data_IF_725718127352
#
_entry.id   IF_725718127352
#
_cell.length_a   1.000
_cell.length_b   1.000
_cell.length_c   1.000
_cell.angle_alpha   90.00
_cell.angle_beta   90.00
_cell.angle_gamma   90.00
#
_symmetry.space_group_name_H-M   'P 1'
#
loop_
_entity.id
_entity.type
_entity.pdbx_description
1 polymer ?
#
# COMPACT_ATOMS: atom_id res chain seq x y z
N UNK A 1 -4.47 -15.99 -7.07
CA UNK A 1 -2.71 -15.21 -7.59
C UNK A 1 -2.04 -15.92 -6.05
N UNK A 2 -0.47 -15.97 -6.46
CA UNK A 2 0.07 -17.16 -5.52
C UNK A 2 0.57 -16.40 -3.94
N UNK A 3 0.32 -15.10 -4.08
CA UNK A 3 0.05 -14.60 -3.00
C UNK A 3 -0.62 -15.23 -1.47
N UNK A 4 -1.74 -15.45 -2.30
CA UNK A 4 -2.81 -16.82 -1.09
C UNK A 4 -2.20 -17.78 -0.67
N UNK A 5 -1.40 -18.38 -0.86
CA UNK A 5 -0.19 -19.57 -0.99
C UNK A 5 1.23 -19.41 -0.13
N UNK A 6 1.63 -18.01 0.09
CA UNK A 6 2.52 -17.52 0.95
C UNK A 6 2.75 -18.00 1.97
N UNK A 7 2.36 -18.04 2.69
CA UNK A 7 1.72 -18.87 4.36
C UNK A 7 2.00 -20.12 4.15
N UNK A 8 2.91 -21.10 4.27
CA UNK A 8 2.87 -22.63 3.73
C UNK A 8 1.88 -23.35 4.96
N UNK A 9 1.54 -22.68 6.40
CA UNK A 9 0.75 -23.16 7.34
C UNK A 9 -0.57 -22.95 7.12
N UNK A 10 -1.06 -21.84 6.35
CA UNK A 10 -2.53 -21.58 6.32
C UNK A 10 -3.28 -22.78 5.34
N UNK A 11 -4.54 -23.48 5.80
CA UNK A 11 -5.62 -23.71 5.43
C UNK A 11 -5.41 -24.12 3.63
N UNK A 12 -5.57 -22.67 3.11
CA UNK A 12 -5.22 -22.77 1.64
C UNK A 12 -4.23 -23.19 0.81
N UNK A 13 -3.22 -22.51 1.52
CA UNK A 13 -1.64 -23.34 0.89
C UNK A 13 -1.43 -24.96 0.80
N UNK A 14 -2.20 -25.55 2.36
CA UNK A 14 -2.23 -26.97 2.59
C UNK A 14 -2.96 -27.39 0.90
N UNK A 15 -4.15 -27.26 0.95
CA UNK A 15 -5.35 -27.63 0.13
C UNK A 15 -4.91 -27.38 -1.02
N UNK A 16 -4.41 -26.21 -1.49
CA UNK A 16 -3.83 -26.11 -2.68
C UNK A 16 -2.86 -27.21 -3.28
N UNK A 17 -1.50 -27.35 -2.44
CA UNK A 17 -0.40 -28.22 -2.38
C UNK A 17 -1.51 -29.45 -2.57
N UNK A 18 -2.69 -29.93 -1.91
CA UNK A 18 -3.33 -31.57 -2.14
C UNK A 18 -3.94 -31.50 -3.63
N UNK A 19 -3.79 -30.34 -4.48
CA UNK A 19 -4.47 -30.83 -5.59
C UNK A 19 -3.14 -31.44 -6.71
N UNK A 20 -4.48 -32.86 -7.35
CA UNK A 20 -3.19 -33.41 -8.09
C UNK A 20 -3.50 -32.84 -9.51
N UNK A 21 -2.32 -32.18 -10.11
CA UNK A 21 -2.02 -31.29 -11.60
C UNK A 21 -1.03 -31.99 -12.04
N UNK A 22 -1.05 -31.91 -13.37
CA UNK A 22 -0.32 -32.41 -14.32
C UNK A 22 1.16 -31.35 -14.36
N UNK A 23 0.23 -30.08 -14.50
CA UNK A 23 1.02 -28.76 -14.84
C UNK A 23 0.64 -27.91 -13.47
N UNK A 24 1.78 -26.80 -13.02
CA UNK A 24 1.25 -25.96 -12.01
C UNK A 24 1.90 -24.36 -12.44
N UNK A 25 1.00 -23.65 -12.48
CA UNK A 25 1.73 -22.26 -12.57
C UNK A 25 0.86 -21.15 -11.71
N UNK A 26 2.17 -20.49 -11.44
CA UNK A 26 1.99 -19.33 -10.11
C UNK A 26 2.07 -18.31 -10.65
N UNK A 27 1.10 -17.29 -10.31
CA UNK A 27 1.15 -16.10 -10.69
C UNK A 27 0.81 -15.10 -9.80
N UNK A 28 2.06 -13.91 -9.41
CA UNK A 28 2.20 -13.01 -8.46
C UNK A 28 3.14 -11.50 -9.22
N UNK A 29 2.66 -10.75 -8.82
CA UNK A 29 3.05 -9.52 -8.90
C UNK A 29 4.65 -9.31 -8.23
N UNK A 30 4.45 -10.05 -6.62
CA UNK A 30 5.67 -10.30 -6.22
C UNK A 30 5.95 -11.49 -5.68
N UNK A 31 7.09 -12.21 -6.57
CA UNK A 31 7.68 -13.46 -5.72
C UNK A 31 7.90 -13.37 -4.32
N UNK A 32 8.40 -12.69 -3.81
CA UNK A 32 8.40 -12.82 -2.10
C UNK A 32 7.76 -11.13 -1.64
N UNK A 33 6.69 -11.92 -0.78
CA UNK A 33 6.43 -10.71 -0.17
C UNK A 33 7.53 -10.33 1.16
N UNK A 34 7.11 -10.91 1.76
CA UNK A 34 7.08 -10.84 3.35
C UNK A 34 8.65 -11.54 3.87
N UNK A 35 8.79 -12.77 3.37
CA UNK A 35 10.06 -12.84 3.76
C UNK A 35 10.93 -14.17 2.69
N UNK A 36 11.61 -14.70 2.87
CA UNK A 36 12.54 -15.28 1.99
C UNK A 36 11.75 -17.40 2.12
N UNK A 37 10.60 -16.94 2.83
CA UNK A 37 10.11 -18.25 3.07
C UNK A 37 8.65 -18.44 2.41
N UNK A 38 8.02 -17.27 2.16
CA UNK A 38 7.20 -17.01 0.78
C UNK A 38 7.42 -17.83 -0.58
N UNK A 39 8.95 -17.83 -0.73
CA UNK A 39 9.27 -18.42 -1.95
C UNK A 39 9.33 -19.80 -1.89
N UNK A 40 9.88 -20.20 -0.63
CA UNK A 40 9.53 -21.83 -0.52
C UNK A 40 7.92 -22.39 -0.23
N UNK A 41 7.44 -21.10 0.38
CA UNK A 41 5.93 -22.06 -0.28
C UNK A 41 5.45 -22.13 -1.39
N UNK A 42 5.61 -21.15 -2.65
CA UNK A 42 5.51 -21.04 -3.44
C UNK A 42 5.82 -22.27 -4.27
N UNK A 43 7.19 -22.11 -4.53
CA UNK A 43 8.10 -23.19 -5.17
C UNK A 43 7.66 -24.69 -4.32
N UNK A 44 7.15 -24.79 -3.13
CA UNK A 44 6.52 -26.21 -2.60
C UNK A 44 5.25 -26.33 -4.08
N UNK A 45 4.66 -25.66 -3.96
CA UNK A 45 3.56 -26.17 -4.87
C UNK A 45 3.98 -26.54 -6.17
N UNK A 46 4.88 -25.45 -7.04
CA UNK A 46 5.18 -25.86 -7.84
C UNK A 46 5.89 -26.85 -8.79
N UNK A 47 7.25 -27.21 -7.41
CA UNK A 47 7.80 -28.52 -7.73
C UNK A 47 8.31 -28.98 -6.30
N UNK A 48 6.98 -29.55 -5.63
CA UNK A 48 7.28 -30.41 -4.47
C UNK A 48 8.26 -31.21 -3.87
N UNK A 49 8.82 -30.68 -3.16
CA UNK A 49 10.32 -31.01 -2.85
C UNK A 49 11.48 -30.56 -3.18
N UNK A 50 11.78 -29.96 -3.99
CA UNK A 50 12.92 -29.24 -4.84
C UNK A 50 13.79 -28.93 -3.69
N UNK A 51 13.05 -27.63 -3.22
CA UNK A 51 13.81 -27.02 -1.95
C UNK A 51 14.18 -28.06 -0.37
N UNK A 52 13.37 -28.88 -0.84
CA UNK A 52 13.99 -30.18 0.44
C UNK A 52 12.81 -29.64 1.61
N UNK A 53 12.84 -29.99 2.70
CA UNK A 53 12.23 -30.20 3.87
C UNK A 53 12.12 -28.57 4.52
N UNK A 54 10.78 -27.82 4.78
CA UNK A 54 10.64 -26.81 5.50
C UNK A 54 11.97 -26.55 6.95
N UNK A 55 12.53 -27.61 6.95
CA UNK A 55 13.57 -27.16 8.43
C UNK A 55 14.97 -27.05 8.02
N UNK A 56 15.31 -27.93 6.66
CA UNK A 56 16.33 -28.07 6.03
C UNK A 56 16.62 -26.43 5.29
N UNK A 57 15.25 -26.40 4.49
CA UNK A 57 15.16 -24.73 3.92
C UNK A 57 15.54 -23.51 5.42
N UNK A 58 14.74 -23.31 5.82
CA UNK A 58 14.85 -22.69 6.78
C UNK A 58 16.74 -22.43 7.50
N UNK A 59 17.20 -23.89 7.78
CA UNK A 59 18.07 -23.45 8.05
C UNK A 59 19.86 -22.94 7.06
N UNK A 60 19.29 -23.42 6.00
CA UNK A 60 20.35 -23.53 4.40
C UNK A 60 19.77 -22.00 4.29
N UNK A 61 18.99 -21.42 4.08
CA UNK A 61 18.41 -20.03 3.58
C UNK A 61 17.80 -19.00 4.32
N UNK A 62 16.59 -19.47 4.82
CA UNK A 62 15.98 -18.15 5.83
C UNK A 62 16.62 -17.78 6.71
N UNK A 63 17.09 -18.15 7.55
CA UNK A 63 18.30 -18.25 8.57
C UNK A 63 19.58 -17.35 8.06
N UNK A 64 20.43 -17.95 7.30
CA UNK A 64 21.08 -17.38 6.69
C UNK A 64 21.09 -15.73 5.81
N UNK A 65 19.76 -15.52 5.18
CA UNK A 65 19.41 -14.25 4.88
C UNK A 65 18.52 -13.73 5.11
N UNK A 66 17.80 -14.24 6.44
CA UNK A 66 16.96 -13.03 7.05
C UNK A 66 17.51 -12.57 8.10
N UNK A 67 18.40 -13.37 8.78
CA UNK A 67 18.74 -13.15 9.97
C UNK A 67 20.39 -12.82 9.85
N UNK A 68 21.14 -13.18 9.25
CA UNK A 68 22.53 -13.09 9.14
C UNK A 68 22.81 -12.77 7.79
N UNK A 69 22.27 -11.98 7.08
CA UNK A 69 22.36 -11.49 5.57
C UNK A 69 23.19 -11.99 5.26
N UNK A 70 23.68 -13.26 5.10
CA UNK A 70 24.50 -13.69 4.29
C UNK A 70 23.75 -13.52 2.77
N UNK A 71 24.84 -12.78 1.70
CA UNK A 71 24.60 -13.05 0.33
C UNK A 71 25.63 -13.83 -0.35
N UNK A 72 25.80 -14.95 0.00
CA UNK A 72 26.09 -16.13 -0.52
C UNK A 72 24.68 -17.52 -0.38
N UNK A 73 24.19 -17.03 0.52
CA UNK A 73 22.91 -18.02 0.80
C UNK A 73 21.70 -17.47 0.23
N UNK A 74 21.70 -16.19 -0.42
CA UNK A 74 20.65 -15.18 -1.07
C UNK A 74 21.19 -15.40 -2.68
N UNK A 75 22.56 -15.82 -3.35
CA UNK A 75 22.57 -15.85 -4.64
C UNK A 75 23.17 -17.62 -5.15
N UNK A 76 22.81 -18.74 -3.83
CA UNK A 76 22.09 -19.99 -4.11
C UNK A 76 21.15 -20.59 -4.37
N UNK A 77 20.02 -19.66 -3.63
CA UNK A 77 18.83 -19.88 -3.76
C UNK A 77 18.18 -19.18 -4.89
N UNK A 78 19.10 -18.10 -5.30
CA UNK A 78 18.47 -17.47 -6.77
C UNK A 78 18.64 -18.40 -7.84
N UNK A 79 19.84 -19.14 -7.43
CA UNK A 79 20.39 -19.85 -9.02
C UNK A 79 19.74 -21.24 -9.17
N UNK A 80 19.22 -21.57 -7.92
CA UNK A 80 18.21 -22.76 -7.88
C UNK A 80 16.51 -22.42 -8.24
N UNK A 81 15.88 -21.27 -8.11
CA UNK A 81 15.16 -20.96 -8.55
C UNK A 81 14.54 -20.30 -9.82
N UNK A 82 15.95 -19.27 -10.38
CA UNK A 82 15.31 -18.53 -11.75
C UNK A 82 15.27 -20.01 -12.74
N UNK A 83 15.45 -21.15 -12.85
CA UNK A 83 14.67 -21.81 -13.82
C UNK A 83 13.45 -22.06 -13.99
N UNK A 84 12.83 -21.55 -13.03
CA UNK A 84 11.51 -21.56 -12.52
C UNK A 84 10.54 -20.64 -12.68
N UNK A 85 11.63 -19.23 -12.34
CA UNK A 85 10.50 -18.06 -12.28
C UNK A 85 10.60 -17.16 -13.61
N UNK A 86 9.63 -16.81 -14.48
CA UNK A 86 9.86 -15.72 -15.12
C UNK A 86 9.41 -14.55 -14.87
N UNK A 87 10.34 -13.72 -14.60
CA UNK A 87 9.81 -12.10 -14.19
C UNK A 87 10.18 -11.07 -15.46
N UNK A 88 9.44 -10.42 -15.51
CA UNK A 88 9.41 -9.13 -16.56
C UNK A 88 8.89 -7.54 -15.79
N UNK A 89 9.58 -6.60 -16.02
CA UNK A 89 9.23 -5.47 -15.48
C UNK A 89 8.63 -4.72 -16.30
N UNK A 90 7.95 -3.49 -15.86
CA UNK A 90 6.92 -3.02 -17.13
C UNK A 90 7.88 -2.05 -17.57
N UNK A 91 9.25 -1.58 -17.00
CA UNK A 91 10.25 -0.72 -17.37
C UNK A 91 11.47 -1.34 -18.48
N UNK A 92 10.63 -2.68 -18.49
CA UNK A 92 11.58 -3.72 -19.69
C UNK A 92 11.52 -2.78 -20.77
N UNK A 93 12.28 -1.67 -21.72
CA UNK A 93 11.47 -1.39 -22.92
C UNK A 93 11.60 -2.27 -24.00
N UNK A 94 12.31 -3.78 -23.91
CA UNK A 94 12.84 -4.44 -24.90
C UNK A 94 11.24 -5.63 -25.51
N UNK A 95 10.75 -5.37 -24.25
CA UNK A 95 9.01 -5.84 -24.41
C UNK A 95 7.75 -4.66 -24.55
N UNK A 96 7.99 -3.61 -23.84
CA UNK A 96 7.44 -2.77 -23.83
C UNK A 96 7.76 -1.02 -24.34
N UNK A 97 7.33 -1.35 -25.95
CA UNK A 97 7.50 -0.13 -26.52
C UNK A 97 6.47 1.30 -26.26
N UNK A 98 5.53 1.06 -25.94
CA UNK A 98 3.69 1.93 -26.19
C UNK A 98 4.11 2.29 -24.86
N UNK A 99 4.17 2.07 -23.65
CA UNK A 99 4.01 2.98 -22.51
C UNK A 99 4.53 3.87 -22.11
N UNK A 100 3.76 5.26 -22.17
CA UNK A 100 3.89 6.32 -21.73
C UNK A 100 4.87 6.96 -20.15
N UNK A 101 5.25 7.66 -20.05
CA UNK A 101 6.03 8.32 -18.80
C UNK A 101 5.04 8.07 -17.60
N UNK A 102 6.08 7.49 -16.49
CA UNK A 102 5.16 7.20 -15.29
C UNK A 102 6.39 8.25 -14.57
N UNK A 103 5.47 9.38 -13.93
CA UNK A 103 6.31 10.51 -13.20
C UNK A 103 5.54 10.03 -11.73
N UNK A 104 6.55 9.68 -10.11
CA UNK A 104 6.15 9.47 -9.27
C UNK A 104 6.87 10.90 -8.56
N UNK A 105 5.86 11.21 -7.30
CA UNK A 105 6.36 12.57 -6.72
C UNK A 105 5.73 11.99 -5.51
N UNK A 106 6.05 12.76 -4.79
CA UNK A 106 5.83 13.22 -2.96
C UNK A 106 5.14 13.84 -2.97
N UNK A 107 3.74 14.44 -1.80
CA UNK A 107 3.23 15.65 -2.02
C UNK A 107 3.47 16.00 -0.23
N UNK A 108 4.13 16.89 0.23
CA UNK A 108 4.46 17.05 1.60
C UNK A 108 2.80 18.13 1.75
N UNK A 109 2.36 17.35 2.58
CA UNK A 109 0.92 18.36 3.15
C UNK A 109 1.59 18.57 4.90
N UNK A 110 0.89 19.48 5.50
CA UNK A 110 0.83 20.39 6.55
C UNK A 110 -0.43 19.82 7.38
N UNK A 111 -0.07 19.47 8.62
CA UNK A 111 -1.01 18.71 9.37
C UNK A 111 -1.95 20.43 9.78
N UNK A 112 -3.03 20.86 9.89
CA UNK A 112 -4.08 21.85 10.89
C UNK A 112 -4.15 21.64 12.16
N UNK A 113 -4.02 22.90 12.93
CA UNK A 113 -4.18 23.09 14.41
C UNK A 113 -5.06 22.01 15.42
N UNK A 114 -6.04 21.80 14.85
CA UNK A 114 -6.98 20.48 14.86
C UNK A 114 -6.10 19.37 15.06
N UNK A 115 -5.66 18.91 13.91
CA UNK A 115 -5.00 17.56 13.90
C UNK A 115 -3.68 17.44 14.52
N UNK A 116 -3.06 18.57 14.81
CA UNK A 116 -1.45 18.38 15.31
C UNK A 116 -2.29 18.35 16.88
N UNK A 117 -3.39 18.99 17.18
CA UNK A 117 -3.68 18.56 19.05
C UNK A 117 -4.09 17.57 18.77
N UNK A 118 -5.12 16.49 18.13
CA UNK A 118 -5.57 15.16 18.18
C UNK A 118 -4.25 14.89 17.98
N UNK A 119 -3.14 14.20 17.48
CA UNK A 119 -2.24 13.94 17.05
C UNK A 119 -1.01 13.82 18.24
N UNK A 120 -0.97 14.85 19.03
CA UNK A 120 -0.35 14.89 20.15
C UNK A 120 -1.32 13.99 21.29
N UNK A 121 -2.54 14.27 21.22
CA UNK A 121 -3.07 13.50 22.16
C UNK A 121 -3.16 11.96 21.88
N UNK A 122 -3.12 11.57 20.78
CA UNK A 122 -2.95 10.23 20.76
C UNK A 122 -1.31 9.66 20.94
N UNK A 123 -0.61 10.64 20.70
CA UNK A 123 0.95 10.40 21.24
C UNK A 123 1.04 9.62 22.58
N UNK A 124 0.42 10.86 23.26
CA UNK A 124 0.45 10.92 24.80
C UNK A 124 -0.34 9.72 25.04
N UNK A 125 -1.43 9.36 24.72
CA UNK A 125 -2.07 8.20 25.31
C UNK A 125 -1.11 6.65 24.97
N UNK A 126 -0.71 6.90 23.56
CA UNK A 126 0.06 5.51 22.92
C UNK A 126 1.45 5.50 24.04
N UNK A 127 1.84 6.20 24.39
CA UNK A 127 3.08 6.93 25.69
C UNK A 127 2.92 5.91 26.58
N UNK A 128 1.30 6.59 27.58
CA UNK A 128 1.07 5.78 28.66
C UNK A 128 1.05 4.37 28.51
N UNK A 129 -0.06 4.10 27.79
CA UNK A 129 -0.43 2.23 27.11
C UNK A 129 1.07 1.54 26.92
N UNK A 130 1.95 2.04 26.49
CA UNK A 130 2.81 1.08 25.81
C UNK A 130 3.88 0.97 27.35
N UNK A 131 3.99 1.50 28.01
CA UNK A 131 4.91 1.81 29.31
C UNK A 131 5.02 0.36 30.10
N UNK A 132 3.57 -0.63 29.96
CA UNK A 132 3.24 -1.34 30.61
C UNK A 132 2.68 -2.37 29.34
N UNK A 133 2.50 -2.68 28.30
CA UNK A 133 2.24 -3.76 27.66
C UNK A 133 3.25 -4.45 27.24
N UNK A 134 3.10 -5.71 26.91
CA UNK A 134 4.18 -6.85 27.06
C UNK A 134 3.47 -7.69 25.64
N UNK A 135 4.18 -8.22 24.71
CA UNK A 135 3.71 -9.59 24.21
C UNK A 135 2.77 -9.04 22.93
N UNK A 136 1.95 -9.84 23.25
CA UNK A 136 0.50 -9.79 22.18
C UNK A 136 -0.38 -8.68 22.24
N UNK A 137 -0.56 -8.11 23.06
CA UNK A 137 -1.21 -6.60 23.85
C UNK A 137 -0.45 -5.39 23.29
N UNK A 138 0.96 -5.56 23.58
CA UNK A 138 2.02 -4.47 23.22
C UNK A 138 2.18 -4.31 21.32
N UNK A 139 1.57 -5.39 21.12
CA UNK A 139 2.01 -5.54 19.20
C UNK A 139 0.48 -4.83 19.04
N UNK A 140 -0.18 -5.56 19.30
CA UNK A 140 -2.20 -4.76 18.83
C UNK A 140 -2.33 -3.27 19.42
N UNK A 141 -1.44 -2.80 20.38
CA UNK A 141 -1.61 -1.65 21.03
C UNK A 141 -0.60 -0.60 19.92
N UNK A 142 0.27 -1.15 19.30
CA UNK A 142 1.15 -0.29 18.46
C UNK A 142 0.48 -0.35 16.96
N UNK A 143 -0.50 -1.42 16.50
CA UNK A 143 -0.97 -1.38 15.65
C UNK A 143 -2.24 -0.27 15.27
N UNK A 144 -2.63 -0.45 16.74
CA UNK A 144 -3.95 0.46 17.20
C UNK A 144 -3.39 1.77 17.03
N UNK A 145 -2.56 2.04 17.40
CA UNK A 145 -2.17 3.77 17.51
C UNK A 145 -1.79 4.26 16.21
N UNK A 146 -0.99 3.03 15.24
CA UNK A 146 -0.43 3.42 13.74
C UNK A 146 -1.34 3.96 13.10
N UNK A 147 -2.64 3.29 13.23
CA UNK A 147 -4.30 3.47 12.55
C UNK A 147 -4.66 4.29 12.66
N UNK A 148 -5.00 5.15 14.58
CA UNK A 148 -5.67 6.36 14.96
C UNK A 148 -4.45 7.30 14.29
N UNK A 149 -3.06 7.43 14.21
CA UNK A 149 -2.15 8.87 13.62
C UNK A 149 -2.84 8.85 12.37
N UNK A 150 -2.63 7.60 11.53
CA UNK A 150 -3.45 7.70 9.83
C UNK A 150 -4.14 7.99 9.80
N UNK A 151 -5.30 7.83 10.58
CA UNK A 151 -6.72 8.65 10.50
C UNK A 151 -6.49 10.08 10.71
N UNK A 152 -5.91 10.51 12.01
CA UNK A 152 -5.92 11.87 11.95
C UNK A 152 -4.97 12.42 11.23
N UNK A 153 -4.00 12.03 10.20
CA UNK A 153 -3.15 12.46 9.18
C UNK A 153 -4.36 12.78 8.17
N UNK A 154 -5.18 12.19 7.76
CA UNK A 154 -6.19 11.89 6.85
C UNK A 154 -7.25 12.79 7.07
N UNK A 155 -8.07 12.93 7.73
CA UNK A 155 -8.84 14.20 8.75
C UNK A 155 -9.38 13.88 10.23
N UNK A 156 -9.40 14.57 10.76
CA UNK A 156 -10.31 14.68 11.97
C UNK A 156 -11.55 13.77 11.60
N UNK A 157 -12.63 14.07 11.07
CA UNK A 157 -13.95 13.62 11.12
C UNK A 157 -13.94 12.03 11.18
N UNK A 158 -12.71 11.44 10.18
CA UNK A 158 -12.58 9.84 10.01
C UNK A 158 -12.21 9.28 11.18
N UNK A 159 -11.21 9.85 12.44
CA UNK A 159 -10.62 9.43 13.41
C UNK A 159 -11.53 10.10 14.50
N UNK A 160 -12.53 10.93 14.63
CA UNK A 160 -13.46 10.61 15.67
C UNK A 160 -14.76 10.37 15.50
N UNK A 161 -15.11 10.61 13.96
CA UNK A 161 -16.54 8.94 13.53
C UNK A 161 -17.65 10.07 14.19
N UNK A 162 -17.60 11.58 14.44
CA UNK A 162 -18.78 12.17 14.22
C UNK A 162 -19.37 12.92 13.20
N UNK A 163 -19.33 12.88 12.02
CA UNK A 163 -19.98 13.14 11.14
C UNK A 163 -19.86 14.62 10.67
N UNK A 164 -18.86 15.25 11.69
CA UNK A 164 -18.86 16.95 11.91
C UNK A 164 -18.98 17.36 10.14
N UNK A 165 -18.45 18.82 10.32
CA UNK A 165 -17.97 19.47 9.02
C UNK A 165 -16.49 19.30 8.42
N UNK A 166 -16.52 18.79 7.17
CA UNK A 166 -15.34 18.23 6.30
C UNK A 166 -14.11 19.23 5.91
N UNK A 167 -14.89 20.31 5.22
CA UNK A 167 -13.80 21.59 4.48
C UNK A 167 -13.08 21.94 5.85
N UNK A 168 -12.08 22.60 5.09
CA UNK A 168 -10.62 23.06 6.30
C UNK A 168 -10.21 22.64 7.51
N UNK A 169 -10.56 21.14 7.62
CA UNK A 169 -10.06 20.52 8.85
C UNK A 169 -8.76 19.63 8.83
N UNK A 170 -8.61 19.21 7.19
CA UNK A 170 -7.16 18.40 7.31
C UNK A 170 -6.39 19.17 5.85
N UNK A 171 -4.97 19.26 5.87
CA UNK A 171 -4.58 19.34 5.12
C UNK A 171 -4.13 18.40 4.13
N UNK A 172 -4.19 17.53 3.69
CA UNK A 172 -4.55 16.83 3.01
C UNK A 172 -5.12 16.81 2.11
N UNK A 173 -6.80 16.77 2.42
CA UNK A 173 -7.77 16.96 2.18
C UNK A 173 -7.82 18.33 1.01
N UNK A 174 -6.93 19.41 1.48
CA UNK A 174 -7.23 20.98 1.03
C UNK A 174 -5.88 20.64 -0.26
N UNK A 175 -5.09 20.22 -0.06
CA UNK A 175 -4.06 19.93 -0.95
C UNK A 175 -4.55 18.55 -1.98
N UNK A 176 -5.57 17.74 -1.73
CA UNK A 176 -6.49 17.15 -3.00
C UNK A 176 -7.28 18.08 -3.71
N UNK A 177 -8.06 18.99 -3.21
CA UNK A 177 -9.05 20.00 -3.63
C UNK A 177 -7.99 20.55 -4.81
N UNK A 178 -7.19 21.31 -4.26
CA UNK A 178 -6.15 22.12 -4.96
C UNK A 178 -5.58 21.75 -6.32
N UNK A 179 -4.85 20.37 -5.82
CA UNK A 179 -4.75 19.22 -7.43
C UNK A 179 -5.51 18.85 -8.21
N UNK A 180 -6.77 18.85 -7.81
CA UNK A 180 -8.02 18.05 -8.31
C UNK A 180 -8.62 19.37 -9.46
N UNK A 181 -9.01 20.25 -8.51
CA UNK A 181 -9.27 21.39 -9.34
C UNK A 181 -8.39 21.77 -10.57
N UNK A 182 -7.56 21.71 -10.17
CA UNK A 182 -6.15 21.96 -11.82
C UNK A 182 -6.63 20.59 -12.94
N UNK A 183 -6.96 19.56 -12.49
CA UNK A 183 -7.05 18.43 -13.03
C UNK A 183 -8.18 18.50 -13.82
N UNK A 184 -8.88 18.50 -13.54
CA UNK A 184 -10.60 18.92 -13.47
C UNK A 184 -10.76 19.76 -15.15
N UNK A 185 -10.13 21.31 -14.88
CA UNK A 185 -10.09 22.38 -15.45
C UNK A 185 -9.50 21.50 -17.11
N UNK A 186 -8.64 20.91 -16.68
CA UNK A 186 -8.20 20.02 -17.76
C UNK A 186 -8.80 19.46 -19.13
N UNK A 187 -9.66 18.41 -17.96
CA UNK A 187 -10.18 17.46 -18.62
C UNK A 187 -9.81 16.06 -18.32
N UNK A 188 -8.85 16.36 -17.39
CA UNK A 188 -8.13 14.65 -16.92
C UNK A 188 -8.96 13.72 -16.20
N UNK A 189 -8.49 12.49 -15.48
CA UNK A 189 -9.12 12.03 -14.78
C UNK A 189 -8.67 11.24 -13.70
N UNK A 190 -8.99 11.37 -12.27
CA UNK A 190 -7.98 10.84 -11.36
C UNK A 190 -8.56 9.69 -10.31
N UNK A 191 -7.22 8.88 -9.87
CA UNK A 191 -7.60 7.56 -9.01
C UNK A 191 -7.56 8.23 -8.10
N UNK A 192 -7.81 8.45 -6.81
CA UNK A 192 -7.90 8.52 -5.59
C UNK A 192 -8.18 6.92 -4.57
N UNK A 193 -6.87 6.62 -3.83
CA UNK A 193 -6.32 5.51 -3.10
C UNK A 193 -6.44 5.82 -2.02
N UNK A 194 -7.33 5.37 -0.86
CA UNK A 194 -7.26 5.14 0.52
C UNK A 194 -7.27 3.71 0.61
N UNK A 195 -6.66 3.26 2.11
CA UNK A 195 -6.77 2.26 2.96
C UNK A 195 -8.10 2.56 3.44
N UNK A 196 -8.68 3.56 4.05
CA UNK A 196 -9.76 3.55 4.91
C UNK A 196 -11.09 3.35 4.22
N UNK A 197 -11.53 2.56 4.03
CA UNK A 197 -13.10 2.94 3.49
C UNK A 197 -13.91 3.77 3.61
N UNK A 198 -13.84 4.11 5.26
CA UNK A 198 -14.71 5.51 5.60
C UNK A 198 -14.06 6.97 5.19
N UNK A 199 -12.62 6.47 4.48
CA UNK A 199 -12.06 7.74 4.57
C UNK A 199 -12.39 8.22 2.71
N UNK A 200 -12.54 6.98 1.84
CA UNK A 200 -13.16 6.57 0.73
C UNK A 200 -14.46 7.56 0.76
N UNK A 201 -14.84 7.28 1.64
CA UNK A 201 -17.22 7.73 1.73
C UNK A 201 -17.09 8.84 1.73
N UNK A 202 -15.75 9.55 2.54
CA UNK A 202 -16.01 11.25 3.03
C UNK A 202 -15.86 11.83 1.87
N UNK A 203 -14.19 11.26 1.38
CA UNK A 203 -13.10 11.98 -0.55
C UNK A 203 -14.79 11.84 -1.16
N UNK A 204 -15.35 10.81 -1.49
CA UNK A 204 -16.66 10.69 -2.63
C UNK A 204 -17.27 12.23 -2.43
N UNK A 205 -18.00 12.20 -0.91
CA UNK A 205 -19.35 13.39 -0.40
C UNK A 205 -18.78 14.66 -0.79
N UNK A 206 -17.49 14.65 -0.46
CA UNK A 206 -16.69 16.13 -0.22
C UNK A 206 -16.69 16.75 -2.20
N UNK A 207 -15.40 15.47 -2.67
CA UNK A 207 -15.35 16.21 -3.53
C UNK A 207 -16.65 16.47 -4.52
N UNK A 208 -17.37 15.19 -4.90
CA UNK A 208 -19.01 15.87 -5.25
C UNK A 208 -19.70 16.90 -4.96
N UNK A 209 -19.66 17.26 -3.56
CA UNK A 209 -20.01 18.77 -2.91
C UNK A 209 -19.46 19.80 -4.17
N UNK A 210 -17.72 19.82 -3.72
CA UNK A 210 -16.63 20.74 -4.02
C UNK A 210 -17.11 21.22 -5.44
N UNK A 211 -16.98 19.96 -6.31
CA UNK A 211 -16.41 20.12 -8.03
C UNK A 211 -18.14 20.25 -8.50
N UNK A 212 -19.17 19.67 -8.04
CA UNK A 212 -20.64 19.94 -8.58
C UNK A 212 -20.88 18.32 -9.48
N UNK A 213 -19.89 17.26 -9.24
CA UNK A 213 -19.68 16.26 -10.47
C UNK A 213 -19.87 14.95 -10.00
N UNK A 214 -20.14 14.08 -10.62
CA UNK A 214 -20.34 13.03 -10.07
C UNK A 214 -18.91 11.90 -9.74
N UNK A 215 -18.51 11.56 -8.50
CA UNK A 215 -17.03 10.98 -8.41
C UNK A 215 -17.64 9.21 -7.76
N UNK A 216 -17.03 8.23 -8.38
CA UNK A 216 -17.03 6.98 -8.34
C UNK A 216 -16.50 6.53 -7.05
N UNK A 217 -16.97 5.11 -6.32
CA UNK A 217 -16.25 4.92 -4.92
C UNK A 217 -16.51 3.07 -5.09
N UNK A 218 -15.45 2.74 -5.13
CA UNK A 218 -15.08 1.18 -5.19
C UNK A 218 -15.11 0.66 -3.92
N UNK A 219 -15.36 0.15 -3.83
CA UNK A 219 -15.47 -0.34 -1.53
C UNK A 219 -15.31 -1.95 -1.81
N UNK A 220 -15.14 -2.78 -1.02
CA UNK A 220 -15.02 -4.19 -0.61
C UNK A 220 -16.38 -4.60 -1.06
N UNK A 221 -17.51 -4.07 -0.49
CA UNK A 221 -18.86 -4.05 -0.23
C UNK A 221 -19.84 -4.41 -1.59
N UNK A 222 -18.89 -3.89 -3.01
CA UNK A 222 -19.60 -3.48 -4.16
C UNK A 222 -19.64 -5.18 -4.71
N UNK A 223 -20.57 -5.38 -5.22
CA UNK A 223 -20.81 -6.71 -6.23
C UNK A 223 -19.91 -6.40 -7.52
N UNK A 224 -19.65 -7.37 -7.70
CA UNK A 224 -18.51 -7.61 -8.91
C UNK A 224 -19.43 -7.12 -10.26
N UNK A 225 -20.83 -7.23 -10.60
CA UNK A 225 -21.65 -6.51 -11.75
C UNK A 225 -21.41 -4.78 -11.52
N UNK A 226 -21.77 -4.50 -10.09
CA UNK A 226 -21.63 -3.02 -9.79
C UNK A 226 -20.46 -2.67 -10.26
N UNK A 227 -19.20 -3.33 -9.57
CA UNK A 227 -17.78 -3.20 -10.15
C UNK A 227 -17.10 -2.95 -11.65
N UNK A 228 -17.75 -4.22 -12.27
CA UNK A 228 -17.39 -4.11 -13.76
C UNK A 228 -18.30 -2.47 -14.64
N UNK A 229 -19.68 -2.42 -14.34
CA UNK A 229 -20.04 -1.19 -14.49
C UNK A 229 -19.57 0.27 -13.93
N UNK A 230 -18.87 -0.07 -12.88
CA UNK A 230 -18.21 1.44 -12.56
C UNK A 230 -17.37 1.74 -13.23
N UNK A 231 -16.52 0.81 -13.55
CA UNK A 231 -15.05 0.54 -14.43
C UNK A 231 -15.55 1.06 -15.69
N UNK A 232 -16.70 0.85 -16.45
CA UNK A 232 -16.86 0.98 -17.61
C UNK A 232 -17.72 2.21 -18.20
N UNK A 233 -18.22 2.67 -16.81
CA UNK A 233 -18.58 4.21 -16.96
C UNK A 233 -17.27 5.27 -16.61
N UNK A 234 -16.43 5.07 -15.88
CA UNK A 234 -15.30 5.62 -15.58
C UNK A 234 -14.43 5.78 -16.95
N UNK A 235 -14.14 4.64 -17.93
CA UNK A 235 -13.57 4.81 -19.14
C UNK A 235 -14.31 5.19 -19.94
N UNK A 236 -15.18 5.26 -20.12
CA UNK A 236 -16.44 6.16 -21.16
C UNK A 236 -16.13 7.29 -20.94
N UNK A 237 -15.70 8.12 -22.69
CA UNK A 237 -15.76 9.41 -22.73
C UNK A 237 -16.48 10.74 -21.71
N UNK A 238 -17.19 10.03 -21.60
CA UNK A 238 -18.60 11.43 -20.66
C UNK A 238 -18.78 10.75 -19.28
N UNK A 239 -17.88 10.12 -19.02
CA UNK A 239 -17.77 9.31 -17.52
C UNK A 239 -17.03 10.23 -16.39
N UNK A 240 -17.85 9.86 -15.32
CA UNK A 240 -17.28 10.57 -14.10
C UNK A 240 -15.41 10.29 -14.04
N UNK A 241 -15.15 11.63 -13.97
CA UNK A 241 -13.75 12.00 -13.81
C UNK A 241 -13.11 11.82 -12.58
N UNK A 242 -13.35 11.73 -11.50
CA UNK A 242 -12.87 10.97 -10.13
C UNK A 242 -13.74 9.84 -9.94
N UNK A 243 -12.19 8.89 -9.37
CA UNK A 243 -12.72 7.35 -8.84
C UNK A 243 -12.34 7.25 -7.71
N UNK A 244 -12.66 7.10 -6.91
CA UNK A 244 -12.30 6.88 -5.27
C UNK A 244 -12.27 5.29 -5.37
N UNK A 245 -10.87 4.91 -4.61
CA UNK A 245 -11.12 3.19 -4.33
C UNK A 245 -10.54 2.85 -3.23
N UNK A 246 -11.55 2.39 -2.40
CA UNK A 246 -10.40 1.57 -1.08
C UNK A 246 -9.35 0.24 -1.69
N UNK A 247 -8.08 0.32 -1.56
CA UNK A 247 -6.72 -0.59 -1.82
C UNK A 247 -7.09 -1.59 -1.58
N UNK A 248 -8.18 -1.97 -0.41
CA UNK A 248 -8.64 -3.59 -0.66
C UNK A 248 -9.63 -4.17 -1.68
N UNK A 249 -10.43 -3.52 -1.64
CA UNK A 249 -11.43 -3.69 -2.63
C UNK A 249 -11.27 -3.69 -3.64
N UNK A 250 -10.42 -3.22 -4.70
CA UNK A 250 -10.28 -3.93 -6.26
C UNK A 250 -9.52 -5.44 -6.03
N UNK A 251 -10.12 -6.32 -6.33
CA UNK A 251 -9.78 -7.50 -6.88
C UNK A 251 -8.25 -7.57 -7.81
N UNK A 252 -8.04 -8.20 -8.21
CA UNK A 252 -7.35 -8.88 -9.27
C UNK A 252 -7.78 -8.52 -10.33
N UNK A 253 -7.12 -7.51 -11.33
CA UNK A 253 -6.99 -7.38 -12.91
C UNK A 253 -8.01 -5.98 -13.32
N UNK A 254 -8.16 -5.05 -12.35
CA UNK A 254 -8.88 -3.97 -12.97
C UNK A 254 -8.25 -3.19 -13.60
N UNK A 255 -8.62 -2.63 -14.83
CA UNK A 255 -8.45 -1.69 -15.99
C UNK A 255 -8.98 -0.31 -16.18
N UNK A 256 -7.98 0.74 -15.88
CA UNK A 256 -8.33 1.84 -15.15
C UNK A 256 -7.96 2.77 -15.96
N UNK A 257 -7.41 2.66 -17.51
CA UNK A 257 -6.33 3.31 -18.07
C UNK A 257 -6.89 4.69 -18.58
N UNK A 258 -8.19 4.84 -18.49
CA UNK A 258 -8.75 6.47 -18.38
C UNK A 258 -7.96 7.09 -17.81
N UNK A 259 -7.47 6.82 -16.40
CA UNK A 259 -6.92 7.76 -15.41
C UNK A 259 -5.50 8.26 -15.78
N UNK A 260 -4.96 9.45 -16.13
CA UNK A 260 -3.62 9.67 -15.92
C UNK A 260 -3.27 10.30 -14.65
N UNK A 261 -3.43 10.61 -13.63
CA UNK A 261 -3.46 11.05 -12.57
C UNK A 261 -4.20 9.99 -10.92
N UNK A 262 -2.78 9.89 -10.53
CA UNK A 262 -3.33 8.72 -9.04
C UNK A 262 -3.19 9.25 -7.98
N UNK A 263 -3.75 9.63 -7.23
CA UNK A 263 -3.39 10.16 -5.73
C UNK A 263 -3.57 9.05 -4.78
N UNK A 264 -2.29 8.95 -4.12
CA UNK A 264 -2.04 7.54 -2.69
C UNK A 264 -2.15 8.83 -1.44
N UNK A 265 -4.21 8.80 -1.11
CA UNK A 265 -4.34 9.80 0.26
C UNK A 265 -3.71 9.30 1.48
N UNK A 266 -3.22 8.18 1.46
CA UNK A 266 -2.78 7.93 3.19
C UNK A 266 -1.48 6.69 2.07
N UNK A 267 -0.89 6.41 2.86
CA UNK A 267 0.44 5.92 2.30
C UNK A 267 -0.09 4.42 3.50
N UNK A 268 1.02 2.98 2.08
CA UNK A 268 0.79 1.94 2.65
C UNK A 268 2.39 1.34 2.37
N UNK A 269 2.73 1.00 3.36
CA UNK A 269 4.21 0.44 3.71
C UNK A 269 4.64 -0.35 2.73
N UNK A 270 4.00 -1.32 2.75
CA UNK A 270 3.84 -2.02 1.39
C UNK A 270 4.53 -1.56 0.52
N UNK A 271 5.43 -1.34 -0.66
CA UNK A 271 5.46 -0.45 -2.14
C UNK A 271 4.81 -1.99 -3.23
N UNK A 272 4.74 -3.05 -2.88
CA UNK A 272 3.95 -3.74 -3.82
C UNK A 272 2.47 -3.32 -4.04
N UNK A 273 1.88 -3.39 -2.80
CA UNK A 273 0.82 -3.00 -2.65
C UNK A 273 -0.26 -1.50 -3.32
N UNK A 274 1.15 -0.43 -2.93
CA UNK A 274 0.84 0.64 -3.56
C UNK A 274 1.03 0.76 -5.36
N UNK A 275 2.08 0.08 -5.41
CA UNK A 275 2.46 -0.01 -7.18
C UNK A 275 1.25 -1.06 -7.83
N UNK A 276 0.91 -1.92 -6.98
CA UNK A 276 -0.18 -2.71 -7.67
C UNK A 276 -1.55 -1.91 -7.85
N UNK A 277 -1.31 -0.81 -6.75
CA UNK A 277 -3.27 -0.13 -7.00
C UNK A 277 -2.74 1.11 -8.46
N UNK A 278 -1.61 1.41 -8.00
CA UNK A 278 -0.71 2.51 -9.36
C UNK A 278 -0.91 1.64 -10.91
N UNK A 279 -0.52 0.66 -10.72
CA UNK A 279 -0.34 -0.43 -11.91
C UNK A 279 -1.75 -0.57 -12.45
N UNK A 280 -2.71 0.07 -11.63
CA UNK A 280 -4.37 -0.21 -12.32
C UNK A 280 -4.45 0.98 -13.78
N UNK A 281 -4.07 2.24 -13.65
CA UNK A 281 -3.87 2.81 -14.35
C UNK A 281 -2.91 3.14 -15.39
N UNK A 282 -1.46 2.58 -14.97
CA UNK A 282 -0.53 2.46 -15.98
C UNK A 282 -0.24 0.82 -16.62
N UNK A 283 -1.21 0.70 -17.65
CA UNK A 283 -1.40 -1.02 -18.05
C UNK A 283 -1.79 -0.54 -19.73
N UNK A 284 -1.31 -1.60 -20.17
CA UNK A 284 -1.55 -1.53 -21.82
C UNK A 284 -2.58 -1.10 -22.43
N UNK A 285 -3.00 -0.23 -23.04
CA UNK A 285 -3.58 0.83 -23.48
C UNK A 285 -3.79 1.60 -22.75
N UNK A 286 -3.05 2.05 -21.86
CA UNK A 286 -2.22 3.51 -21.58
C UNK A 286 -2.03 4.23 -22.49
N UNK A 287 -2.71 5.86 -23.04
CA UNK A 287 -2.06 6.47 -23.64
C UNK A 287 -1.00 7.86 -23.71
N UNK A 288 -1.78 8.48 -22.44
CA UNK A 288 -1.38 9.60 -21.61
C UNK A 288 -0.05 9.52 -19.90
N UNK A 289 0.54 10.31 -20.11
CA UNK A 289 2.11 10.04 -19.43
C UNK A 289 1.18 9.85 -17.92
N UNK A 290 1.32 9.40 -16.92
CA UNK A 290 0.66 9.07 -15.74
C UNK A 290 1.23 9.44 -14.33
N UNK A 291 0.98 10.25 -13.37
CA UNK A 291 1.02 11.19 -12.23
C UNK A 291 0.90 10.49 -11.33
N UNK A 292 1.99 9.87 -10.69
CA UNK A 292 1.27 9.14 -9.53
C UNK A 292 2.24 10.11 -7.91
N UNK A 293 0.64 10.77 -7.24
CA UNK A 293 0.93 11.43 -6.01
C UNK A 293 0.76 10.75 -4.74
N UNK A 294 1.55 10.79 -3.88
CA UNK A 294 2.02 9.79 -2.72
C UNK A 294 1.95 11.32 -1.74
N UNK A 295 0.96 10.96 -0.77
CA UNK A 295 0.70 12.15 0.05
C UNK A 295 1.32 11.64 1.45
N UNK A 296 1.80 12.84 2.18
CA UNK A 296 2.44 12.28 3.21
C UNK A 296 2.72 13.61 4.22
N UNK A 297 2.28 13.71 5.37
CA UNK A 297 2.02 14.75 6.63
C UNK A 297 3.16 14.58 7.01
N UNK A 298 3.96 15.86 6.97
CA UNK A 298 5.04 16.31 7.22
C UNK A 298 5.36 16.18 8.51
N UNK A 299 6.37 15.55 8.95
CA UNK A 299 6.88 15.73 10.49
C UNK A 299 6.02 14.83 11.25
N UNK A 300 5.60 14.13 10.91
CA UNK A 300 4.71 13.19 11.37
C UNK A 300 5.49 11.52 11.29
N UNK A 301 4.05 10.53 11.79
CA UNK A 301 5.09 9.31 11.76
C UNK A 301 4.95 8.82 10.00
N UNK A 302 4.42 9.79 9.50
CA UNK A 302 4.30 9.43 7.86
C UNK A 302 5.44 10.04 7.03
N UNK A 303 5.78 10.86 7.50
CA UNK A 303 7.38 11.67 6.73
C UNK A 303 8.10 10.24 7.47
N UNK A 304 8.28 10.04 8.49
CA UNK A 304 9.57 9.38 9.83
C UNK A 304 9.37 7.97 8.69
N UNK A 305 8.85 7.46 8.55
CA UNK A 305 8.38 6.12 7.90
C UNK A 305 8.86 5.84 6.58
N UNK A 306 8.44 7.47 5.77
CA UNK A 306 9.22 7.08 4.45
C UNK A 306 10.65 7.28 4.43
N UNK A 307 11.31 8.22 5.15
CA UNK A 307 12.56 8.71 5.40
C UNK A 307 13.21 7.20 5.67
N UNK A 308 12.36 6.59 6.96
CA UNK A 308 13.03 5.26 6.98
C UNK A 308 12.79 4.47 6.40
N UNK A 309 12.05 4.03 4.90
CA UNK A 309 11.95 3.37 4.08
C UNK A 309 12.86 3.46 2.78
N UNK A 310 13.15 5.05 2.42
CA UNK A 310 14.36 5.53 1.62
C UNK A 310 15.28 5.41 1.99
N UNK A 311 15.70 5.64 3.38
CA UNK A 311 17.07 5.23 4.13
C UNK A 311 17.56 3.69 3.95
N UNK A 312 16.76 3.13 3.84
CA UNK A 312 16.33 1.60 3.67
C UNK A 312 16.84 1.09 2.21
N UNK A 313 15.99 2.20 1.57
CA UNK A 313 16.39 1.81 0.04
C UNK A 313 17.50 0.56 -0.29
N UNK A 314 18.52 0.83 0.01
CA UNK A 314 19.95 0.61 -0.61
C UNK A 314 19.97 -1.24 0.08
N UNK A 315 19.18 -1.39 1.18
CA UNK A 315 19.16 -2.48 1.71
C UNK A 315 17.49 -3.22 1.76
N UNK A 316 16.43 -2.51 1.68
CA UNK A 316 15.39 -2.25 1.47
C UNK A 316 15.23 -3.82 0.15
N UNK A 317 15.42 -4.07 -0.57
CA UNK A 317 15.07 -4.77 -1.25
C UNK A 317 15.90 -6.67 -0.95
N UNK A 318 16.45 -6.08 0.10
CA UNK A 318 16.97 -7.58 0.83
C UNK A 318 16.00 -8.04 2.06
N UNK A 319 15.89 -6.73 3.02
CA UNK A 319 15.47 -6.65 4.38
C UNK A 319 14.15 -6.43 4.95
N UNK A 320 13.80 -5.58 4.04
CA UNK A 320 12.04 -4.92 5.09
C UNK A 320 10.90 -5.84 4.27
N UNK A 321 11.02 -7.32 5.19
CA UNK A 321 9.71 -7.70 5.16
C UNK A 321 8.27 -6.43 4.23
N UNK A 322 7.71 -6.97 3.58
CA UNK A 322 6.76 -6.67 3.29
C UNK A 322 5.01 -5.83 3.34
N UNK A 323 5.68 -5.55 5.13
CA UNK A 323 4.33 -5.45 5.90
C UNK A 323 4.61 -4.37 7.08
N UNK A 324 3.84 -3.66 7.87
CA UNK A 324 3.73 -3.08 8.93
C UNK A 324 4.49 -3.95 9.99
N UNK A 325 4.77 -4.98 10.12
CA UNK A 325 5.08 -6.07 10.87
C UNK A 325 6.72 -5.85 11.61
N UNK A 326 7.44 -4.93 10.62
CA UNK A 326 8.74 -4.42 11.33
C UNK A 326 8.45 -3.61 12.55
N UNK A 327 7.23 -2.60 12.40
CA UNK A 327 7.08 -1.97 13.31
C UNK A 327 6.62 -2.20 14.60
N UNK A 328 6.09 -3.26 14.58
CA UNK A 328 5.73 -4.10 15.96
C UNK A 328 6.62 -4.50 16.68
N UNK A 329 8.28 -5.03 15.91
CA UNK A 329 9.10 -4.93 16.44
C UNK A 329 10.33 -4.08 16.92
N UNK A 330 9.87 -2.93 16.76
CA UNK A 330 11.01 -1.70 17.46
C UNK A 330 10.56 -1.07 18.76
N UNK A 331 11.71 -1.06 19.37
CA UNK A 331 12.09 -0.59 20.38
C UNK A 331 11.12 0.30 21.13
N UNK A 332 10.79 0.57 22.59
CA UNK A 332 9.81 1.98 22.76
C UNK A 332 10.16 2.77 22.48
N UNK A 333 11.65 3.44 22.64
CA UNK A 333 12.07 4.64 22.25
C UNK A 333 12.02 5.06 21.31
N UNK A 334 12.08 3.83 20.03
CA UNK A 334 12.10 3.80 19.00
C UNK A 334 11.01 4.29 18.27
N UNK A 335 9.53 3.16 19.13
CA UNK A 335 8.40 4.40 18.74
C UNK A 335 8.37 5.68 19.15
N UNK A 336 8.36 5.92 20.34
CA UNK A 336 8.43 7.38 20.92
C UNK A 336 8.85 8.07 19.71
N UNK A 337 10.09 8.00 19.21
CA UNK A 337 10.73 8.44 18.32
C UNK A 337 9.94 8.45 17.24
N UNK A 338 9.95 7.48 16.57
CA UNK A 338 8.70 7.22 15.13
C UNK A 338 7.41 8.18 15.56
N UNK A 339 6.74 7.73 16.69
CA UNK A 339 5.19 9.27 17.07
C UNK A 339 5.34 9.80 16.88
N UNK A 340 6.68 10.70 17.52
CA UNK A 340 6.76 11.88 18.20
C UNK A 340 6.38 13.17 17.11
N UNK A 341 5.77 14.32 16.99
CA UNK A 341 5.50 15.33 15.82
C UNK A 341 6.68 16.24 15.92
N UNK A 342 6.99 16.62 14.80
CA UNK A 342 8.07 17.57 14.54
C UNK A 342 7.66 18.95 14.90
N UNK A 343 8.40 19.75 14.95
CA UNK A 343 7.85 21.12 15.57
C UNK A 343 7.29 21.94 14.01
N UNK A 344 7.84 21.83 12.49
CA UNK A 344 7.88 22.27 11.72
C UNK A 344 6.44 21.60 11.15
N UNK A 345 5.64 20.18 11.45
CA UNK A 345 4.62 19.84 10.97
C UNK A 345 3.28 20.94 10.82
N UNK A 346 3.09 21.91 11.79
CA UNK A 346 1.42 22.40 11.34
C UNK A 346 2.08 23.49 10.92
N UNK A 347 0.93 24.17 10.47
CA UNK A 347 0.59 25.36 9.36
C UNK A 347 0.69 26.63 9.93
N UNK A 348 1.17 27.45 9.87
CA UNK A 348 1.51 28.26 10.64
C UNK A 348 -0.03 29.49 11.08
#
# INVERSE_FOLDING_TARGET
EAQNIKNAETKQARAARSIEAGYRIALTGTPVENNVGDLWSVMEYLNPGFLGPREEFRRKFFIPIQALRDPEAAERLRKLTVPFTLRRLKTDRSIIADLPEKMEMKVFCTLTKEQASLYKAVVAEADEALGSAEGIQRRGLILATLSKLKQVCNHPAQFLGDNSSIAGRSGKLARLVEMMQEILEVGDRALVFSQFSEMGAILVRHLQETFGQEALFLHGGVSKNQRDAMVERFQSAEGPRIFVLSLKAGGTGLNLTSANHVFHFDRWWNPAVENQATDRAFRIGQVRNVQVRKFICAGTLEDKIDEMIENKKEIAERVVGTGEGWLTELSTEELKELFALRHDAVEA
#
